data_IF_427505889608
#
_entry.id   IF_427505889608
#
_cell.length_a   1.000
_cell.length_b   1.000
_cell.length_c   1.000
_cell.angle_alpha   90.00
_cell.angle_beta   90.00
_cell.angle_gamma   90.00
#
_symmetry.space_group_name_H-M   'P 1'
#
loop_
_entity.id
_entity.type
_entity.pdbx_description
1 polymer ?
#
# COMPACT_ATOMS: atom_id res chain seq x y z
N UNK A 1 7.84 -15.40 11.36
CA UNK A 1 6.32 -15.71 11.50
C UNK A 1 6.18 -16.96 10.47
N UNK A 2 5.77 -17.95 10.61
CA UNK A 2 4.91 -18.84 9.74
C UNK A 2 4.17 -17.87 8.39
N UNK A 3 4.43 -18.76 7.51
CA UNK A 3 3.97 -18.07 6.24
C UNK A 3 2.28 -17.72 6.20
N UNK A 4 1.83 -18.69 6.35
CA UNK A 4 0.30 -19.14 6.38
C UNK A 4 -0.56 -17.86 6.82
N UNK A 5 0.59 -17.48 8.44
CA UNK A 5 -0.53 -16.34 9.36
C UNK A 5 0.20 -15.23 8.14
N UNK A 6 1.16 -14.94 7.80
CA UNK A 6 1.84 -13.67 6.87
C UNK A 6 0.44 -13.13 6.06
N UNK A 7 0.54 -14.44 5.21
CA UNK A 7 -0.44 -14.15 3.93
C UNK A 7 -1.69 -13.73 4.48
N UNK A 8 -2.27 -14.88 5.38
CA UNK A 8 -3.41 -14.09 6.20
C UNK A 8 -3.83 -12.50 6.98
N UNK A 9 -2.37 -12.37 7.26
CA UNK A 9 -2.32 -11.37 7.87
C UNK A 9 -2.48 -9.62 6.37
N UNK A 10 -1.93 -10.46 5.36
CA UNK A 10 -1.97 -9.47 4.07
C UNK A 10 -3.46 -9.38 3.79
N UNK A 11 -4.06 -10.44 3.66
CA UNK A 11 -5.13 -10.58 2.84
C UNK A 11 -6.23 -10.02 3.71
N UNK A 12 -6.33 -10.57 5.15
CA UNK A 12 -7.53 -9.79 5.77
C UNK A 12 -7.59 -8.51 6.43
N UNK A 13 -6.70 -7.31 5.20
CA UNK A 13 -7.08 -6.15 5.40
C UNK A 13 -8.67 -5.72 4.45
N UNK A 14 -9.63 -5.16 4.76
CA UNK A 14 -10.76 -5.15 4.30
C UNK A 14 -11.16 -4.12 3.84
N UNK A 15 -10.37 -3.08 4.81
CA UNK A 15 -11.10 -1.25 4.94
C UNK A 15 -9.77 -0.83 4.65
N UNK A 16 -9.54 0.12 4.31
CA UNK A 16 -8.64 1.48 3.55
C UNK A 16 -8.68 2.47 4.34
N UNK A 17 -9.57 2.79 5.09
CA UNK A 17 -9.88 3.52 5.78
C UNK A 17 -9.20 3.60 7.76
N UNK A 18 -8.81 2.70 7.97
CA UNK A 18 -8.66 2.09 9.17
C UNK A 18 -7.05 2.44 9.64
N UNK A 19 -5.87 2.70 8.59
CA UNK A 19 -4.61 2.31 8.37
C UNK A 19 -4.45 3.54 8.07
N UNK A 20 -3.10 3.72 8.89
CA UNK A 20 -2.02 5.05 8.12
C UNK A 20 -0.89 4.11 7.18
N UNK A 21 -0.64 5.08 6.02
CA UNK A 21 0.25 5.34 5.24
C UNK A 21 1.40 6.02 4.97
N UNK A 22 2.24 5.55 5.60
CA UNK A 22 3.86 6.38 5.68
C UNK A 22 3.81 7.60 4.71
N UNK A 23 5.19 7.96 5.50
CA UNK A 23 5.55 8.36 4.22
C UNK A 23 6.78 8.39 3.10
N UNK A 24 7.22 7.18 3.38
CA UNK A 24 8.11 6.47 2.79
C UNK A 24 8.12 5.17 2.93
N UNK A 25 8.88 4.05 1.80
CA UNK A 25 9.27 3.26 2.74
C UNK A 25 9.97 2.75 1.80
N UNK A 26 10.93 1.42 2.93
CA UNK A 26 11.97 1.12 2.11
C UNK A 26 12.13 -0.43 1.56
N UNK A 27 12.62 -0.88 0.49
CA UNK A 27 12.49 -1.97 0.26
C UNK A 27 13.81 -2.39 -1.08
N UNK A 28 14.17 -3.53 -0.52
CA UNK A 28 15.60 -3.77 -1.04
C UNK A 28 16.55 -2.55 -1.33
N UNK A 29 16.13 -1.95 -0.20
CA UNK A 29 17.58 -0.79 -0.35
C UNK A 29 17.04 0.46 -1.24
N UNK A 30 15.84 0.43 -1.99
CA UNK A 30 15.34 1.76 -3.08
C UNK A 30 13.82 2.10 -1.92
N UNK A 31 13.93 3.23 -1.73
CA UNK A 31 12.95 3.99 -1.49
C UNK A 31 11.72 4.62 -2.18
N UNK A 32 10.26 4.47 -1.55
CA UNK A 32 9.32 4.46 -1.96
C UNK A 32 8.89 5.65 -1.52
N UNK A 33 7.92 6.76 -1.78
CA UNK A 33 8.02 8.18 -1.57
C UNK A 33 6.08 7.70 -1.92
N UNK A 34 5.53 7.27 -0.98
CA UNK A 34 4.19 6.80 -0.85
C UNK A 34 2.99 8.27 -1.30
N UNK A 35 3.35 8.53 0.09
CA UNK A 35 2.67 10.22 -0.31
C UNK A 35 2.90 11.37 -0.99
N UNK A 36 3.75 11.63 -1.28
CA UNK A 36 3.60 11.95 -2.95
C UNK A 36 3.47 11.64 -4.16
N UNK A 37 3.76 10.37 -4.17
CA UNK A 37 3.25 9.65 -5.27
C UNK A 37 1.67 9.71 -5.33
N UNK A 38 1.01 9.08 -4.45
CA UNK A 38 -0.63 9.11 -4.12
C UNK A 38 -1.07 10.60 -4.30
N UNK A 39 -0.45 11.67 -3.72
CA UNK A 39 -0.73 13.26 -4.15
C UNK A 39 -0.72 13.36 -5.61
N UNK A 40 0.23 12.68 -6.46
CA UNK A 40 0.72 13.28 -8.25
C UNK A 40 -0.79 12.92 -8.75
N UNK A 41 0.00 13.67 -9.87
CA UNK A 41 -1.47 13.78 -10.96
C UNK A 41 -1.51 12.43 -11.75
N UNK A 42 -0.54 11.83 -11.47
CA UNK A 42 -0.34 10.37 -12.07
C UNK A 42 -0.37 8.80 -11.81
N UNK A 43 -1.78 9.04 -11.12
CA UNK A 43 -2.59 7.90 -10.30
C UNK A 43 -2.77 6.30 -10.98
N UNK A 44 -2.54 6.32 -11.97
CA UNK A 44 -3.07 5.20 -13.21
C UNK A 44 -1.37 4.44 -12.98
N UNK A 45 -0.48 5.35 -13.33
CA UNK A 45 1.10 4.85 -13.45
C UNK A 45 1.27 4.77 -11.82
N UNK A 46 1.18 5.14 -10.79
CA UNK A 46 0.91 5.35 -9.46
C UNK A 46 0.93 3.62 -9.18
N UNK A 47 -0.19 3.57 -9.42
CA UNK A 47 -1.66 2.11 -9.16
C UNK A 47 -0.70 0.98 -9.65
N UNK A 48 0.08 1.16 -11.21
CA UNK A 48 0.55 -0.24 -12.25
C UNK A 48 1.72 -0.31 -10.99
N UNK A 49 2.57 0.63 -11.00
CA UNK A 49 3.96 0.93 -10.01
C UNK A 49 3.53 0.23 -8.77
N UNK A 50 3.00 0.27 -8.22
CA UNK A 50 2.54 -0.20 -6.57
C UNK A 50 1.84 -1.25 -6.45
N UNK A 51 1.00 -2.35 -7.45
CA UNK A 51 0.55 -3.58 -7.34
C UNK A 51 1.94 -4.03 -8.29
N UNK A 52 2.18 -4.02 -9.02
CA UNK A 52 3.60 -4.81 -9.89
C UNK A 52 4.15 -4.99 -7.86
N UNK A 53 5.04 -4.13 -7.40
CA UNK A 53 5.88 -4.06 -5.95
C UNK A 53 4.81 -4.78 -5.06
N UNK A 54 3.86 -4.96 -5.05
CA UNK A 54 2.79 -5.33 -3.65
C UNK A 54 2.66 -6.80 -4.48
N UNK A 55 2.59 -7.51 -5.54
CA UNK A 55 2.87 -8.83 -6.55
C UNK A 55 4.00 -9.74 -5.67
N UNK A 56 5.22 -8.92 -6.11
CA UNK A 56 6.17 -9.06 -6.23
C UNK A 56 6.60 -9.60 -4.82
N UNK A 57 6.26 -8.54 -3.76
CA UNK A 57 6.65 -8.62 -2.48
C UNK A 57 5.60 -9.93 -1.40
N UNK A 58 4.58 -9.98 -2.13
CA UNK A 58 3.64 -11.03 -1.73
C UNK A 58 4.04 -12.79 -2.03
N UNK A 59 4.78 -12.42 -3.85
CA UNK A 59 5.45 -13.60 -3.99
C UNK A 59 6.75 -13.93 -3.68
N UNK A 60 7.31 -13.45 -2.74
CA UNK A 60 8.47 -13.59 -1.99
C UNK A 60 8.13 -14.08 -0.82
N UNK A 61 7.41 -13.31 -0.63
CA UNK A 61 6.48 -14.07 0.85
C UNK A 61 6.06 -15.02 0.73
N UNK A 62 5.22 -15.63 -0.05
CA UNK A 62 4.46 -17.50 -0.82
C UNK A 62 6.42 -18.26 -0.75
N UNK A 63 7.01 -17.67 -1.31
CA UNK A 63 8.41 -18.33 -1.43
C UNK A 63 8.97 -18.89 -0.04
N UNK A 64 8.75 -18.09 0.88
CA UNK A 64 9.20 -18.15 1.80
C UNK A 64 8.71 -19.28 3.07
N UNK A 65 9.60 -20.14 4.12
CA UNK A 65 9.30 -20.96 5.12
C UNK A 65 9.02 -20.27 6.30
N UNK A 66 10.17 -19.06 6.79
CA UNK A 66 9.85 -17.96 7.62
C UNK A 66 9.66 -16.95 7.57
N UNK A 67 8.89 -16.10 7.45
CA UNK A 67 8.56 -14.64 6.86
C UNK A 67 9.11 -13.64 8.28
N UNK A 68 10.00 -13.03 7.12
CA UNK A 68 9.94 -11.67 8.67
C UNK A 68 8.63 -10.64 8.87
N UNK A 69 8.76 -10.25 9.77
CA UNK A 69 7.61 -9.24 10.22
C UNK A 69 7.93 -7.86 9.79
N UNK A 70 8.66 -7.23 9.13
CA UNK A 70 8.92 -6.10 8.94
C UNK A 70 8.92 -6.40 6.78
N UNK A 71 8.48 -7.38 6.52
CA UNK A 71 8.55 -7.70 5.24
C UNK A 71 6.82 -8.01 4.81
N UNK A 72 6.61 -8.71 6.13
CA UNK A 72 5.04 -8.31 6.44
C UNK A 72 4.12 -6.99 5.69
N UNK A 73 4.73 -6.33 7.03
CA UNK A 73 4.63 -4.84 7.12
C UNK A 73 4.83 -4.31 5.99
N UNK A 74 5.66 -4.04 5.31
CA UNK A 74 5.58 -3.34 4.24
C UNK A 74 4.91 -4.15 2.96
N UNK A 75 4.64 -5.06 2.76
CA UNK A 75 3.19 -5.40 2.28
C UNK A 75 2.13 -5.49 2.24
N UNK A 76 2.00 -5.66 3.52
CA UNK A 76 0.25 -4.59 3.99
C UNK A 76 0.37 -3.28 3.72
N UNK A 77 0.98 -2.61 3.50
CA UNK A 77 1.04 -1.09 3.52
C UNK A 77 1.34 -0.74 1.89
N UNK A 78 2.19 -1.63 1.09
CA UNK A 78 1.59 -1.67 -0.54
C UNK A 78 0.07 -1.69 -1.01
N UNK A 79 -0.05 -3.12 -0.41
CA UNK A 79 -1.66 -3.17 -0.17
C UNK A 79 -2.60 -2.37 -0.03
N UNK A 80 -2.51 -1.36 0.83
CA UNK A 80 -3.32 -0.46 1.25
C UNK A 80 -3.06 0.99 0.00
N UNK A 81 -1.68 1.08 -0.55
CA UNK A 81 -1.70 2.20 -1.34
C UNK A 81 -2.22 1.72 -2.41
N UNK A 82 -2.21 0.38 -2.81
CA UNK A 82 -2.91 -0.08 -3.97
C UNK A 82 -4.54 -0.14 -3.96
N UNK A 83 -5.05 -0.61 -2.85
CA UNK A 83 -6.26 -0.03 -2.41
C UNK A 83 -6.72 1.25 -2.56
N UNK A 84 -6.03 2.05 -2.18
CA UNK A 84 -6.28 3.30 -2.14
C UNK A 84 -6.53 3.92 -3.71
N UNK A 85 -5.27 3.73 -4.29
CA UNK A 85 -5.26 3.76 -5.60
C UNK A 85 -6.76 3.68 -6.39
N UNK A 86 -6.76 2.15 -6.50
CA UNK A 86 -8.03 1.61 -7.13
C UNK A 86 -9.28 2.84 -6.64
N UNK A 87 -9.46 2.62 -5.21
CA UNK A 87 -10.91 3.44 -5.00
C UNK A 87 -10.67 4.98 -5.54
N UNK A 88 -9.26 5.38 -5.30
CA UNK A 88 -9.21 6.52 -6.04
C UNK A 88 -10.18 6.97 -7.49
N UNK A 89 -9.42 5.68 -8.37
CA UNK A 89 -9.74 5.68 -9.49
C UNK A 89 -11.33 5.48 -10.02
N UNK A 90 -11.72 4.59 -8.86
CA UNK A 90 -13.12 4.37 -9.08
C UNK A 90 -14.25 5.35 -8.76
N UNK A 91 -13.63 7.00 -7.99
CA UNK A 91 -14.67 8.48 -7.56
C UNK A 91 -14.77 8.56 -8.71
N UNK A 92 -15.88 8.91 -9.15
CA UNK A 92 -16.12 9.64 -9.86
C UNK A 92 -16.47 11.16 -10.15
N UNK A 93 -16.47 11.48 -8.52
CA UNK A 93 -16.76 13.17 -7.48
C UNK A 93 -15.05 13.11 -7.26
N UNK A 94 -14.89 14.72 -7.62
CA UNK A 94 -13.44 15.18 -8.12
C UNK A 94 -13.19 15.67 -6.46
N UNK A 95 -14.40 16.24 -5.62
CA UNK A 95 -14.28 16.02 -4.32
C UNK A 95 -14.38 15.24 -2.93
N UNK A 96 -14.86 14.04 -3.30
CA UNK A 96 -14.14 13.03 -2.54
C UNK A 96 -12.74 12.67 -2.89
N UNK A 97 -12.16 12.21 -4.07
CA UNK A 97 -10.96 12.22 -4.40
C UNK A 97 -9.86 13.84 -3.90
N UNK A 98 -10.38 15.00 -3.30
CA UNK A 98 -9.43 15.50 -2.66
C UNK A 98 -9.76 15.19 -1.17
N UNK A 99 -10.78 14.84 -0.72
CA UNK A 99 -11.08 14.53 0.67
C UNK A 99 -10.16 13.48 0.86
N UNK A 100 -9.89 11.99 0.29
CA UNK A 100 -9.35 11.23 0.40
C UNK A 100 -7.84 11.68 0.39
N UNK A 101 -7.04 12.36 -0.72
CA UNK A 101 -5.74 12.65 -0.81
C UNK A 101 -5.55 13.70 0.35
N UNK A 102 -6.75 14.95 0.92
CA UNK A 102 -6.62 15.75 2.35
C UNK A 102 -6.73 14.86 3.87
N UNK A 103 -7.30 13.52 3.64
CA UNK A 103 -6.89 12.82 4.47
C UNK A 103 -5.77 12.21 4.82
N UNK A 104 -5.04 11.47 3.48
CA UNK A 104 -3.64 11.38 3.65
C UNK A 104 -2.69 12.01 4.26
N UNK A 105 -2.61 13.22 3.92
CA UNK A 105 -2.01 14.43 4.42
C UNK A 105 -1.91 14.49 5.61
N UNK A 106 -3.19 14.62 6.46
CA UNK A 106 -3.48 15.00 7.71
C UNK A 106 -3.16 14.23 8.59
N UNK A 107 -3.39 12.62 8.23
CA UNK A 107 -2.66 11.56 8.92
C UNK A 107 -1.31 11.87 9.43
N UNK A 108 -0.89 12.56 10.41
CA UNK A 108 0.20 13.05 11.18
C UNK A 108 1.10 11.99 12.39
N UNK A 109 1.76 11.30 11.89
CA UNK A 109 2.90 11.06 12.77
C UNK A 109 2.32 9.35 13.91
#
# INVERSE_FOLDING_TARGET
MEREKAIEKIDNMVNVLAVEIPEEIEIDGEKYYLKRDISSNESDKMLVKYEELYEELRDRIRGMDDVPEDLVEKAIILRRVVLFLKEYRHSQDIEDKKRWIEFIKKMKR
#
